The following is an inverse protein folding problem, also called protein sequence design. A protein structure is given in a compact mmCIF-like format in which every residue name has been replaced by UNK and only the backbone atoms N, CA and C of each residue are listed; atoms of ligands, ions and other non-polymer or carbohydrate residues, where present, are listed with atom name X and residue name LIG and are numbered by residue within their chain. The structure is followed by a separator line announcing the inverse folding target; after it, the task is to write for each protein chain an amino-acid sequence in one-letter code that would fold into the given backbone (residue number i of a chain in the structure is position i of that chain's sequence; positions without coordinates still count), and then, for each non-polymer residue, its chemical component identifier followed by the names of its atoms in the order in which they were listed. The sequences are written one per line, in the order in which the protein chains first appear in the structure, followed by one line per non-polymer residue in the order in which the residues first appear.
data_IF_852831818074
#
_entry.id   IF_852831818074
#
_cell.length_a   1.000
_cell.length_b   1.000
_cell.length_c   1.000
_cell.angle_alpha   90.00
_cell.angle_beta   90.00
_cell.angle_gamma   90.00
#
_symmetry.space_group_name_H-M   'P 1'
#
loop_
_entity.id
_entity.type
_entity.pdbx_description
1 polymer ?
#
# COMPACT_ATOMS: atom_id res chain seq x y z
N UNK A 1 -0.75 11.63 3.12
CA UNK A 1 0.59 11.26 2.46
C UNK A 1 0.78 9.65 2.05
N UNK A 2 0.75 9.37 0.84
CA UNK A 2 1.41 8.34 0.22
C UNK A 2 3.00 7.86 0.52
N UNK A 3 3.68 7.30 0.24
CA UNK A 3 5.11 7.03 0.28
C UNK A 3 5.80 5.57 1.01
N UNK A 4 6.99 5.29 1.08
CA UNK A 4 7.57 4.36 1.69
C UNK A 4 8.27 3.86 3.22
N UNK A 5 8.56 5.58 3.11
CA UNK A 5 8.94 5.92 4.67
C UNK A 5 7.77 7.01 5.72
N UNK A 6 7.02 7.05 5.02
CA UNK A 6 6.29 8.58 5.34
C UNK A 6 5.81 8.04 7.37
N UNK A 7 5.67 6.99 7.73
CA UNK A 7 5.25 7.07 8.81
C UNK A 7 6.82 7.15 10.04
N UNK A 8 7.84 6.85 8.90
CA UNK A 8 8.76 6.53 10.04
C UNK A 8 10.18 7.40 9.78
N UNK A 9 9.70 7.96 8.74
CA UNK A 9 10.96 9.63 8.49
C UNK A 9 10.12 10.62 8.39
N UNK A 10 9.37 10.69 7.46
CA UNK A 10 8.46 11.89 6.85
C UNK A 10 7.81 12.81 8.04
N UNK A 11 6.83 11.90 8.42
CA UNK A 11 5.74 12.66 9.53
C UNK A 11 5.67 11.09 10.43
N UNK A 12 6.76 11.23 11.43
CA UNK A 12 7.04 9.95 12.57
C UNK A 12 5.92 9.94 13.81
N UNK A 13 5.05 11.82 13.75
CA UNK A 13 4.43 11.97 15.10
C UNK A 13 2.97 11.97 13.88
N UNK A 14 2.74 11.54 13.00
CA UNK A 14 1.57 11.66 12.10
C UNK A 14 -0.18 10.97 13.35
N UNK A 15 -1.71 11.51 13.49
CA UNK A 15 -2.50 10.75 14.43
C UNK A 15 -2.51 9.59 13.68
N UNK A 16 -2.47 9.20 12.34
CA UNK A 16 -3.11 8.23 11.68
C UNK A 16 -1.71 7.63 10.58
N UNK A 17 -1.63 6.55 10.84
CA UNK A 17 -0.41 5.53 10.58
C UNK A 17 -1.11 4.60 9.48
N UNK A 18 -1.15 4.26 8.73
CA UNK A 18 -1.81 2.80 7.73
C UNK A 18 -0.62 2.25 6.60
N UNK A 19 0.22 1.02 7.32
CA UNK A 19 0.64 0.29 6.33
C UNK A 19 -0.35 -0.73 5.92
N UNK A 20 -0.56 -0.26 4.50
CA UNK A 20 -1.00 -0.67 3.45
C UNK A 20 -0.37 -2.01 2.57
N UNK A 21 -0.54 -3.39 2.49
CA UNK A 21 -0.30 -4.79 2.21
C UNK A 21 -1.26 -5.12 1.53
N UNK A 22 -0.33 -6.29 0.19
CA UNK A 22 -1.65 -6.55 -0.72
C UNK A 22 -0.62 -7.87 -1.39
N UNK A 23 -1.01 -9.01 -1.78
CA UNK A 23 -0.36 -10.17 -2.51
C UNK A 23 0.33 -9.45 -3.62
N UNK A 24 1.40 -10.04 -3.72
CA UNK A 24 2.40 -9.26 -5.22
C UNK A 24 1.72 -9.66 -6.55
N UNK A 25 0.65 -10.89 -6.37
CA UNK A 25 -0.57 -11.09 -7.66
C UNK A 25 -1.05 -10.23 -7.82
N UNK A 26 -2.07 -9.73 -6.52
CA UNK A 26 -3.39 -8.98 -6.54
C UNK A 26 -2.31 -7.23 -6.98
N UNK A 27 -1.18 -7.21 -6.60
CA UNK A 27 -0.73 -5.84 -7.58
C UNK A 27 -0.40 -5.55 -8.37
N UNK A 28 0.03 -6.92 -9.32
CA UNK A 28 0.29 -7.37 -10.59
C UNK A 28 -0.84 -7.07 -11.36
N UNK A 29 -1.86 -7.90 -11.00
CA UNK A 29 -2.96 -7.79 -11.80
C UNK A 29 -3.83 -6.46 -11.75
N UNK A 30 -4.23 -5.79 -10.75
CA UNK A 30 -4.57 -4.75 -10.57
C UNK A 30 -4.07 -3.62 -11.93
N UNK A 31 -2.16 -3.37 -11.73
CA UNK A 31 -1.38 -2.80 -12.55
C UNK A 31 -1.74 -3.08 -13.69
N UNK A 32 -1.71 -4.63 -14.51
CA UNK A 32 -1.76 -4.41 -15.70
C UNK A 32 -3.16 -4.47 -16.21
N UNK A 33 -4.18 -4.27 -15.28
CA UNK A 33 -5.62 -4.50 -15.72
C UNK A 33 -5.90 -2.73 -16.16
N UNK A 34 -5.25 -1.92 -15.20
CA UNK A 34 -4.91 -0.33 -15.36
C UNK A 34 -4.07 -0.09 -16.60
N UNK A 35 -2.87 -0.96 -17.40
CA UNK A 35 -1.78 -0.26 -18.46
C UNK A 35 -3.03 -1.25 -19.48
N UNK A 36 -3.46 -1.94 -19.79
CA UNK A 36 -4.57 -2.73 -20.64
C UNK A 36 -5.55 -1.57 -20.81
N UNK A 37 -6.36 -1.11 -20.12
CA UNK A 37 -7.21 0.40 -19.85
C UNK A 37 -6.70 1.11 -20.36
N UNK A 38 -4.91 1.97 -20.47
CA UNK A 38 -4.36 2.70 -21.20
C UNK A 38 -4.00 2.69 -22.96
N UNK A 39 -4.42 1.48 -23.18
CA UNK A 39 -3.97 0.89 -24.46
C UNK A 39 -2.51 0.46 -24.43
N UNK A 40 -1.53 0.26 -23.34
CA UNK A 40 -0.30 -0.01 -22.90
C UNK A 40 -0.16 -1.51 -23.17
N UNK A 41 0.54 -2.09 -24.57
CA UNK A 41 0.79 -3.63 -24.11
C UNK A 41 1.90 -3.90 -23.09
N UNK A 42 1.34 -4.99 -22.62
CA UNK A 42 2.42 -5.63 -21.11
C UNK A 42 2.02 -7.15 -21.30
N UNK A 43 3.10 -7.96 -20.67
CA UNK A 43 3.25 -9.04 -20.15
C UNK A 43 2.65 -9.09 -18.95
N UNK A 44 2.01 -9.84 -18.37
CA UNK A 44 1.55 -10.29 -16.85
C UNK A 44 2.69 -10.74 -15.93
N UNK A 45 3.23 -11.53 -16.16
CA UNK A 45 4.56 -12.10 -15.87
C UNK A 45 5.90 -10.53 -15.73
N UNK A 46 5.68 -10.40 -16.52
CA UNK A 46 6.84 -9.19 -16.13
C UNK A 46 6.69 -8.03 -15.43
N UNK A 47 5.13 -7.40 -15.67
CA UNK A 47 4.33 -6.67 -14.62
C UNK A 47 4.83 -7.48 -13.15
N UNK A 48 4.24 -8.33 -13.02
CA UNK A 48 4.52 -9.64 -11.91
C UNK A 48 6.05 -9.51 -10.86
N UNK A 49 6.81 -9.60 -11.93
CA UNK A 49 8.02 -9.80 -11.41
C UNK A 49 9.04 -8.31 -11.00
N UNK A 50 8.77 -7.17 -12.17
CA UNK A 50 8.54 -6.19 -11.55
C UNK A 50 8.30 -5.37 -10.27
N UNK A 51 7.36 -5.61 -9.71
CA UNK A 51 6.67 -5.44 -8.62
C UNK A 51 7.70 -6.22 -7.38
N UNK A 52 7.31 -7.39 -7.26
CA UNK A 52 8.55 -8.38 -6.26
C UNK A 52 9.84 -7.85 -6.43
N UNK A 53 10.76 -7.09 -7.85
CA UNK A 53 11.34 -6.49 -7.24
C UNK A 53 11.75 -5.38 -6.84
N UNK A 54 10.89 -4.30 -6.52
CA UNK A 54 10.44 -3.58 -6.54
C UNK A 54 10.28 -3.36 -5.13
N UNK A 55 9.41 -4.33 -4.57
CA UNK A 55 9.46 -4.70 -3.32
C UNK A 55 10.47 -5.00 -2.37
N UNK A 56 11.28 -5.84 -3.40
CA UNK A 56 13.12 -6.58 -2.04
C UNK A 56 13.70 -5.56 -2.62
N UNK A 57 14.07 -4.47 -3.16
CA UNK A 57 14.57 -2.74 -3.24
C UNK A 57 14.20 -2.12 -2.08
N UNK A 58 12.77 -1.93 -2.42
CA UNK A 58 11.85 -0.88 -1.04
C UNK A 58 12.21 -1.72 0.57
N UNK A 59 12.11 -2.64 0.61
CA UNK A 59 11.90 -3.60 2.20
C UNK A 59 13.58 -2.87 2.37
N UNK A 60 14.55 -3.65 1.29
CA UNK A 60 16.14 -4.08 1.46
C UNK A 60 16.99 -3.09 1.61
N UNK A 61 16.40 -1.32 1.17
CA UNK A 61 17.53 -0.47 0.71
C UNK A 61 17.66 0.42 2.40
N UNK A 62 19.37 0.54 2.23
CA UNK A 62 19.75 1.31 3.71
C UNK A 62 18.75 1.99 3.73
N UNK A 63 18.75 2.89 2.76
CA UNK A 63 18.60 4.53 3.35
C UNK A 63 16.84 4.43 3.94
N UNK A 64 16.02 4.25 4.46
CA UNK A 64 14.39 5.05 4.73
C UNK A 64 13.81 3.64 4.37
N UNK A 65 13.94 2.15 4.33
CA UNK A 65 13.55 1.02 3.72
C UNK A 65 11.74 1.18 3.80
N UNK A 66 11.19 0.48 3.41
CA UNK A 66 9.88 0.28 3.53
C UNK A 66 10.08 -0.48 4.62
N UNK A 67 9.47 -0.08 6.00
CA UNK A 67 9.08 -0.56 7.00
C UNK A 67 7.86 0.41 7.29
N UNK A 68 7.07 -1.08 8.79
CA UNK A 68 5.67 -0.75 9.38
C UNK A 68 6.04 0.11 10.60
N UNK A 69 5.45 1.31 10.71
CA UNK A 69 6.07 1.88 11.92
C UNK A 69 5.37 1.25 13.06
N UNK A 70 6.23 1.38 14.51
CA UNK A 70 5.60 0.37 15.00
C UNK A 70 4.22 0.52 15.61
N UNK A 71 3.26 2.08 15.41
CA UNK A 71 2.07 2.48 15.50
C UNK A 71 1.33 2.35 14.55
N UNK A 72 1.41 2.14 13.27
CA UNK A 72 0.98 1.62 12.29
C UNK A 72 -0.29 0.34 12.14
N UNK A 73 -1.17 0.87 12.08
CA UNK A 73 -2.20 -0.07 11.60
C UNK A 73 -2.02 -0.78 10.36
N UNK A 74 -2.14 -1.76 9.99
CA UNK A 74 -1.59 -2.80 9.01
C UNK A 74 -3.23 -3.21 8.32
N UNK A 75 -3.43 -2.59 6.86
CA UNK A 75 -4.32 -2.64 6.22
C UNK A 75 -4.16 -3.69 4.59
N UNK A 76 -4.37 -5.39 4.99
CA UNK A 76 -4.15 -5.92 3.69
C UNK A 76 -5.65 -5.88 3.08
N UNK A 77 -5.27 -5.02 1.92
CA UNK A 77 -6.29 -4.97 1.00
C UNK A 77 -6.56 -5.71 -0.28
N UNK A 78 -5.76 -7.34 -0.43
CA UNK A 78 -5.80 -8.74 -0.77
C UNK A 78 -6.66 -8.74 -1.80
N UNK A 79 -7.79 -9.08 -0.63
CA UNK A 79 -9.21 -9.61 -0.73
C UNK A 79 -10.15 -8.66 -0.51
N UNK A 80 -9.66 -7.05 -0.49
CA UNK A 80 -11.01 -6.33 -0.92
C UNK A 80 -11.16 -5.14 -2.15
N UNK A 81 -12.29 -5.11 -2.35
CA UNK A 81 -12.97 -4.22 -3.32
C UNK A 81 -12.59 -2.46 -2.68
N UNK A 82 -12.38 -1.81 -3.74
CA UNK A 82 -12.28 -0.43 -4.18
C UNK A 82 -13.09 0.08 -2.67
N UNK A 83 -14.73 -0.75 -2.80
CA UNK A 83 -15.72 -0.20 -1.94
C UNK A 83 -15.50 -0.61 -0.53
N UNK A 84 -15.17 -1.61 -0.43
CA UNK A 84 -14.71 -2.13 1.02
C UNK A 84 -13.44 -1.51 1.81
N UNK A 85 -12.79 -0.69 0.85
CA UNK A 85 -11.75 -0.62 1.18
C UNK A 85 -11.67 0.84 1.78
N UNK A 86 -12.68 1.49 1.47
CA UNK A 86 -13.19 3.06 1.53
C UNK A 86 -13.89 3.21 2.79
N UNK A 87 -15.08 1.78 2.64
CA UNK A 87 -15.91 1.56 4.35
C UNK A 87 -14.98 1.18 5.59
N UNK A 88 -13.89 0.54 4.90
CA UNK A 88 -12.90 0.11 6.36
C UNK A 88 -12.40 1.26 6.62
N UNK A 89 -11.82 2.74 5.85
CA UNK A 89 -11.20 4.01 5.99
C UNK A 89 -12.09 4.76 7.31
N UNK A 90 -13.76 4.99 6.67
CA UNK A 90 -14.84 5.85 7.29
C UNK A 90 -14.65 5.37 8.72
N UNK A 91 -14.84 4.15 8.83
CA UNK A 91 -15.50 3.30 10.12
C UNK A 91 -13.76 3.71 11.52
N UNK A 92 -12.52 3.34 10.21
CA UNK A 92 -11.54 3.79 11.31
C UNK A 92 -11.04 5.28 11.50
N UNK A 93 -12.10 6.05 11.25
CA UNK A 93 -11.67 7.67 11.27
C UNK A 93 -12.92 8.00 12.33
N UNK A 94 -13.91 7.05 11.90
CA UNK A 94 -15.00 7.25 13.12
C UNK A 94 -14.60 7.01 14.16
N UNK A 95 -13.90 6.08 14.63
CA UNK A 95 -13.29 5.02 15.82
C UNK A 95 -12.47 6.33 16.87
N UNK A 96 -11.60 7.04 15.57
CA UNK A 96 -10.83 7.96 15.55
C UNK A 96 -11.11 9.14 16.63
N UNK A 97 -12.09 9.44 16.35
CA UNK A 97 -13.32 11.01 16.23
C UNK A 97 -13.65 10.44 17.59
N UNK A 98 -14.25 9.40 18.03
CA UNK A 98 -14.86 8.98 19.71
C UNK A 98 -14.14 9.01 20.48
N UNK A 99 -12.23 8.89 20.15
CA UNK A 99 -11.82 8.69 21.40
C UNK A 99 -10.93 10.18 21.64
N UNK A 100 -11.02 11.45 20.93
CA UNK A 100 -10.89 12.63 21.39
C UNK A 100 -12.06 13.65 21.16
#
# INVERSE_FOLDING_TARGET
MDGRDIGTVVFPEADLKIFMIARAEIRAERRYKELQTKGVDADFEAVKKNIEKRDYIDTNRKISPLKKATDAIVLDNSDMTVQEQMEWFEELLSELNYEN
#
